data_IF_772305828817
#
_entry.id   IF_772305828817
#
_cell.length_a   1.000
_cell.length_b   1.000
_cell.length_c   1.000
_cell.angle_alpha   90.00
_cell.angle_beta   90.00
_cell.angle_gamma   90.00
#
_symmetry.space_group_name_H-M   'P 1'
#
loop_
_entity.id
_entity.type
_entity.pdbx_description
1 polymer ?
#
# COMPACT_ATOMS: atom_id res chain seq x y z
N UNK A 1 -25.21 -0.28 4.79
CA UNK A 1 -25.70 1.26 5.14
C UNK A 1 -25.50 2.12 3.78
N UNK A 2 -25.96 3.48 3.78
CA UNK A 2 -26.21 4.14 2.80
C UNK A 2 -25.42 5.58 2.60
N UNK A 3 -24.13 5.65 2.31
CA UNK A 3 -23.21 6.23 2.15
C UNK A 3 -22.77 7.20 1.08
N UNK A 4 -22.80 8.57 1.80
CA UNK A 4 -22.74 9.82 0.63
C UNK A 4 -21.51 9.74 -0.36
N UNK A 5 -22.19 10.48 -1.85
CA UNK A 5 -21.15 10.78 -2.91
C UNK A 5 -19.53 11.25 -1.81
N UNK A 6 -19.71 12.14 -1.06
CA UNK A 6 -18.19 12.37 -0.71
C UNK A 6 -17.42 11.24 0.29
N UNK A 7 -18.18 10.85 0.99
CA UNK A 7 -17.52 9.52 1.17
C UNK A 7 -16.89 8.37 0.54
N UNK A 8 -17.82 8.17 -0.59
CA UNK A 8 -17.39 7.39 -1.70
C UNK A 8 -16.24 7.67 -2.56
N UNK A 9 -16.47 9.13 -2.80
CA UNK A 9 -15.25 9.85 -3.67
C UNK A 9 -13.77 9.90 -3.05
N UNK A 10 -13.87 10.10 -1.39
CA UNK A 10 -12.78 9.71 -0.46
C UNK A 10 -12.28 8.38 -0.40
N UNK A 11 -13.30 7.65 -0.05
CA UNK A 11 -12.84 6.05 -0.11
C UNK A 11 -11.61 5.86 -1.54
N UNK A 12 -12.69 6.22 -2.35
CA UNK A 12 -11.75 5.99 -3.71
C UNK A 12 -10.49 6.28 -4.39
N UNK A 13 -10.47 7.59 -3.48
CA UNK A 13 -9.00 8.34 -3.68
C UNK A 13 -7.68 7.70 -2.64
N UNK A 14 -8.44 6.56 -1.78
CA UNK A 14 -7.37 5.96 -0.82
C UNK A 14 -6.88 4.71 -1.85
N UNK A 15 -7.06 4.22 -2.75
CA UNK A 15 -6.72 3.97 -3.87
C UNK A 15 -5.83 4.32 -4.94
N UNK A 16 -5.47 5.39 -4.66
CA UNK A 16 -4.64 6.33 -4.92
C UNK A 16 -2.61 5.94 -4.38
N UNK A 17 -3.09 5.32 -3.03
CA UNK A 17 -2.01 5.10 -2.54
C UNK A 17 -1.19 3.69 -2.98
N UNK A 18 -1.96 2.84 -3.19
CA UNK A 18 -1.63 1.72 -3.54
C UNK A 18 -1.36 1.65 -5.21
N UNK A 19 -1.66 3.23 -6.32
CA UNK A 19 -1.93 3.24 -7.77
C UNK A 19 -0.18 3.50 -7.49
N UNK A 20 0.06 4.50 -6.83
CA UNK A 20 1.73 5.30 -6.94
C UNK A 20 2.66 4.06 -6.64
N UNK A 21 2.35 3.52 -5.82
CA UNK A 21 3.46 2.53 -5.30
C UNK A 21 3.84 1.53 -6.47
N UNK A 22 2.33 0.61 -6.91
CA UNK A 22 2.43 -0.08 -8.01
C UNK A 22 2.96 0.48 -9.53
N UNK A 23 2.32 1.67 -9.72
CA UNK A 23 3.21 2.41 -10.88
C UNK A 23 4.23 2.43 -10.97
N UNK A 24 5.28 2.95 -9.85
CA UNK A 24 6.50 3.31 -9.77
C UNK A 24 7.23 1.76 -9.51
N UNK A 25 6.69 0.78 -8.84
CA UNK A 25 7.65 0.13 -8.57
C UNK A 25 7.89 -1.09 -9.44
N UNK A 26 6.84 -1.08 -10.77
CA UNK A 26 6.61 -2.05 -11.79
C UNK A 26 7.45 -0.91 -12.55
N UNK A 27 7.16 0.07 -12.82
CA UNK A 27 7.84 0.62 -14.12
C UNK A 27 8.90 1.57 -14.21
N UNK A 28 9.05 2.01 -12.81
CA UNK A 28 10.30 3.36 -12.63
C UNK A 28 11.62 2.72 -11.43
N UNK A 29 11.15 2.06 -10.49
CA UNK A 29 11.95 1.22 -9.47
C UNK A 29 13.56 0.52 -9.79
N UNK A 30 13.32 -0.49 -11.13
CA UNK A 30 13.89 -1.18 -11.24
C UNK A 30 15.07 -0.21 -12.62
N UNK A 31 14.25 0.44 -13.57
CA UNK A 31 14.90 1.14 -14.48
C UNK A 31 15.76 2.15 -13.74
N UNK A 32 15.60 3.01 -12.80
CA UNK A 32 16.16 3.90 -11.87
C UNK A 32 17.60 3.43 -10.91
N UNK A 33 17.13 2.40 -10.55
CA UNK A 33 18.28 1.39 -10.00
C UNK A 33 19.53 0.68 -10.83
N UNK A 34 18.91 0.30 -11.82
CA UNK A 34 19.30 -0.17 -13.14
C UNK A 34 20.28 1.19 -14.19
N UNK A 35 19.67 2.05 -14.42
CA UNK A 35 20.66 2.83 -15.65
C UNK A 35 20.74 4.24 -14.90
N UNK A 36 20.51 4.44 -13.62
CA UNK A 36 21.00 5.34 -13.34
C UNK A 36 21.63 5.27 -11.85
N UNK A 37 21.35 4.50 -11.41
CA UNK A 37 22.46 4.28 -9.99
C UNK A 37 23.35 3.33 -10.51
N UNK A 38 23.43 2.26 -11.72
CA UNK A 38 24.56 1.60 -12.13
C UNK A 38 24.16 0.47 -11.64
N UNK A 39 23.57 -0.22 -10.18
CA UNK A 39 23.59 -1.16 -10.27
C UNK A 39 23.22 -2.45 -10.55
N UNK A 40 23.93 -3.88 -10.13
CA UNK A 40 23.73 -5.17 -10.79
C UNK A 40 22.67 -5.31 -11.36
N UNK A 41 21.86 -5.80 -12.61
CA UNK A 41 20.83 -6.47 -12.73
C UNK A 41 20.18 -7.52 -11.72
N UNK A 42 21.58 -8.66 -11.67
CA UNK A 42 21.18 -9.84 -10.61
C UNK A 42 20.89 -9.50 -8.77
N UNK A 43 21.23 -8.14 -8.58
CA UNK A 43 20.99 -7.31 -6.98
C UNK A 43 19.88 -6.58 -7.00
N UNK A 44 19.56 -5.55 -8.18
CA UNK A 44 18.29 -5.17 -8.29
C UNK A 44 16.78 -5.71 -8.36
N UNK A 45 17.21 -6.83 -9.18
CA UNK A 45 16.30 -8.32 -9.31
C UNK A 45 16.07 -8.67 -8.09
N UNK A 46 17.08 -9.50 -7.27
CA UNK A 46 16.80 -10.13 -6.02
C UNK A 46 16.30 -9.37 -5.14
N UNK A 47 16.86 -7.90 -5.30
CA UNK A 47 15.94 -7.44 -4.08
C UNK A 47 14.21 -7.15 -4.09
N UNK A 48 14.20 -7.07 -5.58
CA UNK A 48 12.43 -6.37 -5.66
C UNK A 48 12.15 -8.18 -5.22
N UNK A 49 12.63 -9.38 -5.83
CA UNK A 49 11.90 -10.43 -5.40
C UNK A 49 11.79 -11.00 -4.22
N UNK A 50 12.89 -10.54 -3.11
CA UNK A 50 12.86 -11.02 -1.75
C UNK A 50 12.02 -10.24 -1.33
N UNK A 51 11.53 -8.35 -1.94
CA UNK A 51 10.19 -8.00 -0.87
C UNK A 51 9.24 -8.43 -1.49
N UNK A 52 9.06 -8.93 -2.81
CA UNK A 52 7.90 -10.27 -2.97
C UNK A 52 7.32 -11.04 -1.82
N UNK A 53 8.45 -11.82 -1.93
CA UNK A 53 8.42 -12.86 -0.76
C UNK A 53 8.04 -12.69 0.93
N UNK A 54 8.19 -11.63 1.40
CA UNK A 54 8.03 -10.43 2.02
C UNK A 54 6.57 -10.33 2.09
N UNK A 55 6.02 -9.74 1.19
CA UNK A 55 4.43 -9.28 0.90
C UNK A 55 3.64 -10.95 1.12
N UNK A 56 4.01 -11.49 0.53
CA UNK A 56 3.29 -12.99 0.85
C UNK A 56 2.77 -13.29 2.30
N UNK A 57 4.04 -13.26 3.03
CA UNK A 57 3.79 -13.67 4.14
C UNK A 57 3.13 -12.23 5.31
N UNK A 58 3.49 -10.69 4.90
CA UNK A 58 3.08 -9.62 5.63
C UNK A 58 1.61 -9.38 5.48
N UNK A 59 1.09 -9.89 3.69
CA UNK A 59 -0.43 -9.54 3.64
C UNK A 59 -1.69 -10.05 4.71
N UNK A 60 -1.19 -11.63 4.79
CA UNK A 60 -2.14 -12.52 5.59
C UNK A 60 -1.96 -12.06 6.81
N UNK A 61 -0.60 -12.08 7.42
CA UNK A 61 -0.78 -11.75 8.68
C UNK A 61 -1.34 -10.00 9.16
N UNK A 62 -1.05 -9.04 8.34
CA UNK A 62 -1.79 -7.83 8.54
C UNK A 62 -3.62 -7.67 8.45
N UNK A 63 -3.86 -8.11 7.32
CA UNK A 63 -5.31 -9.09 7.43
C UNK A 63 -5.82 -9.27 8.59
N UNK A 64 -5.46 -10.72 9.47
CA UNK A 64 -5.97 -11.05 9.94
C UNK A 64 -5.50 -10.20 11.22
N UNK A 65 -4.64 -9.43 11.41
CA UNK A 65 -4.32 -8.54 12.46
C UNK A 65 -5.09 -7.18 12.75
N UNK A 66 -5.39 -6.81 11.51
CA UNK A 66 -6.49 -5.38 11.30
C UNK A 66 -7.98 -5.89 11.84
N UNK A 67 -8.11 -7.22 11.73
CA UNK A 67 -9.29 -7.83 11.69
C UNK A 67 -9.84 -8.21 13.46
N UNK A 68 -8.80 -8.19 14.17
CA UNK A 68 -8.64 -8.09 15.61
C UNK A 68 -8.54 -7.18 16.50
N UNK A 69 -7.86 -5.88 16.10
CA UNK A 69 -7.59 -4.69 16.74
C UNK A 69 -9.04 -4.08 17.19
N UNK A 70 -9.06 -3.68 18.47
CA UNK A 70 -10.39 -3.19 18.61
C UNK A 70 -9.87 -1.17 19.50
N UNK A 71 -9.99 -0.32 18.33
CA UNK A 71 -9.37 0.75 18.63
C UNK A 71 -10.42 2.03 18.98
N UNK A 72 -10.54 2.87 19.74
CA UNK A 72 -11.45 4.33 19.68
C UNK A 72 -11.62 4.97 18.42
N UNK A 73 -10.42 4.71 17.62
CA UNK A 73 -10.53 5.66 16.17
C UNK A 73 -10.99 4.12 15.36
N UNK A 74 -11.70 3.19 15.54
CA UNK A 74 -11.92 2.15 14.15
C UNK A 74 -10.83 1.42 14.13
N UNK A 75 -11.15 0.11 13.84
CA UNK A 75 -10.08 -1.20 13.97
C UNK A 75 -9.69 -1.23 12.80
N UNK A 76 -9.78 -0.48 11.46
CA UNK A 76 -9.14 -0.93 10.05
C UNK A 76 -8.82 0.45 10.14
N UNK A 77 -8.97 1.75 10.69
CA UNK A 77 -8.09 3.35 10.62
C UNK A 77 -7.54 3.57 11.37
N UNK A 78 -6.86 3.08 12.24
CA UNK A 78 -5.63 2.99 13.25
C UNK A 78 -4.42 2.49 12.83
N UNK A 79 -4.91 1.75 11.43
CA UNK A 79 -3.89 1.08 10.84
C UNK A 79 -3.63 1.98 9.53
N UNK A 80 -4.25 2.44 8.67
CA UNK A 80 -4.67 3.17 7.72
C UNK A 80 -3.79 4.74 8.19
N UNK A 81 -4.11 5.40 9.17
CA UNK A 81 -3.69 6.69 9.89
C UNK A 81 -1.92 6.46 10.23
N UNK A 82 -1.51 5.32 10.91
CA UNK A 82 -0.44 5.16 11.43
C UNK A 82 0.66 4.60 10.33
N UNK A 83 0.00 4.44 9.18
CA UNK A 83 0.92 3.57 7.71
C UNK A 83 0.69 4.98 6.93
N UNK A 84 0.58 6.08 7.19
CA UNK A 84 0.51 7.28 6.18
C UNK A 84 2.00 8.10 6.36
N UNK A 85 2.58 7.83 7.68
CA UNK A 85 4.12 8.64 7.84
C UNK A 85 4.80 7.86 7.54
N UNK A 86 4.99 6.48 7.94
CA UNK A 86 6.45 5.14 7.42
C UNK A 86 6.17 5.28 5.53
N UNK A 87 4.94 5.26 4.84
CA UNK A 87 4.46 4.97 3.40
C UNK A 87 5.27 6.05 2.91
N UNK A 88 5.24 7.27 3.57
CA UNK A 88 5.87 8.89 2.40
C UNK A 88 7.05 8.62 2.84
N UNK A 89 7.63 8.50 3.69
CA UNK A 89 9.30 8.65 4.27
C UNK A 89 9.88 7.67 3.78
N UNK A 90 9.42 6.50 3.65
CA UNK A 90 10.04 5.18 3.33
C UNK A 90 9.84 5.01 2.01
N UNK A 91 9.13 5.24 0.80
CA UNK A 91 8.72 5.54 -0.25
C UNK A 91 9.88 6.98 -0.91
N UNK A 92 10.09 8.07 -0.13
CA UNK A 92 11.21 8.75 -0.45
C UNK A 92 12.66 8.46 -0.23
N UNK A 93 12.48 7.67 0.60
CA UNK A 93 14.04 7.43 1.31
C UNK A 93 14.74 6.35 -0.20
N UNK A 94 13.44 5.81 -0.98
CA UNK A 94 14.27 5.14 -2.22
C UNK A 94 14.69 6.14 -3.16
N UNK A 95 14.71 7.13 -3.20
CA UNK A 95 15.41 7.66 -4.28
C UNK A 95 16.43 8.56 -3.48
N UNK A 96 16.94 8.56 -2.31
CA UNK A 96 18.27 8.97 -1.54
C UNK A 96 19.92 8.95 -2.06
N UNK A 97 19.51 7.38 -2.40
CA UNK A 97 20.53 7.01 -2.73
C UNK A 97 21.43 8.02 -4.15
N UNK A 98 22.70 8.15 -3.55
CA UNK A 98 23.80 8.81 -4.62
C UNK A 98 24.62 7.79 -5.53
N UNK A 99 24.79 7.99 -6.38
CA UNK A 99 26.05 6.64 -7.44
C UNK A 99 27.31 7.03 -7.70
N UNK A 100 27.51 7.74 -6.44
CA UNK A 100 29.12 7.21 -5.49
C UNK A 100 29.31 6.02 -4.61
N UNK A 101 28.14 5.65 -4.15
CA UNK A 101 27.76 4.87 -3.26
C UNK A 101 27.81 3.24 -3.67
N UNK A 102 28.80 2.55 -2.70
CA UNK A 102 29.37 1.50 -2.88
C UNK A 102 27.88 0.55 -3.44
N UNK A 103 28.23 -0.31 -4.71
CA UNK A 103 27.35 -1.78 -5.01
C UNK A 103 26.41 -1.90 -3.58
N UNK A 104 27.25 -2.46 -2.96
CA UNK A 104 26.86 -3.23 -1.45
C UNK A 104 25.95 -2.31 -0.60
N UNK A 105 26.28 -0.87 -0.33
CA UNK A 105 25.38 -0.25 -0.23
C UNK A 105 24.04 0.32 -0.90
N UNK A 106 24.25 0.31 -2.26
CA UNK A 106 23.16 0.31 -2.90
C UNK A 106 21.50 -0.38 -2.98
N UNK A 107 22.76 -1.77 -2.85
CA UNK A 107 21.94 -3.18 -2.68
C UNK A 107 20.64 -3.12 -1.41
N UNK A 108 21.70 -2.97 -0.41
CA UNK A 108 21.10 -2.85 0.77
C UNK A 108 20.38 -2.00 1.51
N UNK A 109 20.46 -0.96 0.39
CA UNK A 109 19.38 0.32 0.85
C UNK A 109 18.48 -0.16 0.08
N UNK A 110 18.04 -0.32 -1.35
CA UNK A 110 17.16 -0.83 -1.78
C UNK A 110 16.28 -2.03 -1.33
N UNK A 111 17.08 -3.30 -0.92
CA UNK A 111 16.02 -3.95 -0.22
C UNK A 111 15.37 -3.79 0.78
N UNK A 112 15.86 -2.86 1.71
CA UNK A 112 15.14 -2.30 2.94
C UNK A 112 14.14 -1.39 2.76
N UNK A 113 14.21 -0.38 1.94
CA UNK A 113 13.23 0.80 1.71
C UNK A 113 12.37 -0.26 1.03
N UNK A 114 12.72 -1.00 0.07
CA UNK A 114 11.89 -1.29 -0.98
C UNK A 114 10.67 -2.38 0.28
N UNK A 115 11.56 -3.44 1.07
CA UNK A 115 10.59 -4.17 1.46
C UNK A 115 9.76 -3.36 2.79
N UNK A 116 10.41 -1.73 3.60
CA UNK A 116 9.54 -1.35 4.18
C UNK A 116 8.48 -0.30 3.37
N UNK A 117 8.76 0.09 2.28
CA UNK A 117 7.70 0.83 1.62
C UNK A 117 6.83 -0.06 1.14
N UNK A 118 6.71 -1.66 1.06
CA UNK A 118 5.65 -2.33 0.80
C UNK A 118 5.11 -2.65 1.68
N UNK A 119 5.24 -2.70 3.36
CA UNK A 119 4.67 -3.09 4.51
C UNK A 119 4.00 -2.21 4.68
N UNK A 120 4.69 -0.91 4.44
CA UNK A 120 3.80 0.38 4.90
C UNK A 120 1.98 0.40 4.07
N UNK A 121 2.85 0.00 2.47
CA UNK A 121 1.58 -0.18 2.19
C UNK A 121 0.38 -1.10 2.27
N UNK A 122 1.04 -2.12 2.91
CA UNK A 122 -0.07 -3.22 2.98
C UNK A 122 -0.36 -2.94 4.25
N UNK A 123 0.15 -1.97 5.13
CA UNK A 123 -0.94 -1.60 6.54
C UNK A 123 -1.68 -0.78 6.13
N UNK A 124 -1.54 -0.10 4.78
CA UNK A 124 -3.14 0.62 4.50
C UNK A 124 -3.83 0.08 3.15
N UNK A 125 -3.81 -0.40 2.30
CA UNK A 125 -4.15 -1.12 1.50
C UNK A 125 -5.17 -2.42 2.12
N UNK A 126 -5.03 -3.40 2.48
CA UNK A 126 -5.20 -4.61 2.81
C UNK A 126 -6.36 -3.85 4.22
N UNK A 127 -6.41 -2.71 4.93
CA UNK A 127 -7.81 -2.82 6.26
C UNK A 127 -8.33 -1.86 5.00
N UNK A 128 -7.98 -1.04 3.83
CA UNK A 128 -8.55 -0.09 3.15
C UNK A 128 -9.27 -1.15 2.02
N UNK A 129 -8.79 -2.34 1.60
CA UNK A 129 -10.19 -3.14 0.37
C UNK A 129 -10.94 -3.86 1.27
N UNK A 130 -10.37 -4.36 2.33
CA UNK A 130 -11.21 -4.80 3.41
C UNK A 130 -12.85 -3.89 3.85
N UNK A 131 -12.04 -2.26 3.73
CA UNK A 131 -13.42 -1.47 4.29
C UNK A 131 -14.21 -1.38 3.10
N UNK A 132 -14.03 -2.21 1.80
CA UNK A 132 -14.88 -1.57 1.17
C UNK A 132 -16.02 -2.47 1.03
N UNK A 133 -15.32 -4.13 1.55
CA UNK A 133 -16.50 -4.88 1.61
C UNK A 133 -17.58 -4.54 2.84
N UNK A 134 -17.11 -4.45 3.80
CA UNK A 134 -17.83 -3.82 4.81
C UNK A 134 -19.14 -2.75 4.96
N UNK A 135 -18.71 -1.67 3.94
CA UNK A 135 -19.40 -0.68 4.52
C UNK A 135 -20.64 -0.76 3.76
N UNK A 136 -20.86 -1.44 2.87
CA UNK A 136 -22.09 -1.82 2.01
C UNK A 136 -23.33 -2.52 1.82
N UNK A 137 -24.15 -2.95 2.33
CA UNK A 137 -24.90 -4.16 2.65
C UNK A 137 -25.52 -5.01 1.61
N UNK A 138 -25.69 -4.61 0.13
CA UNK A 138 -25.77 -5.14 -1.09
C UNK A 138 -24.42 -5.67 -1.38
N UNK A 139 -24.72 -6.81 -2.48
CA UNK A 139 -23.33 -7.40 -3.24
C UNK A 139 -23.56 -6.31 -3.93
N UNK A 140 -24.18 -5.78 -4.99
CA UNK A 140 -24.24 -4.55 -5.98
C UNK A 140 -23.54 -3.39 -5.43
N UNK A 141 -23.68 -2.89 -4.24
CA UNK A 141 -22.94 -1.68 -3.43
C UNK A 141 -21.88 -2.09 -3.21
N UNK A 142 -21.49 -3.35 -3.06
CA UNK A 142 -19.71 -3.64 -2.71
C UNK A 142 -19.06 -3.38 -3.65
N UNK A 143 -20.05 -4.20 -4.87
CA UNK A 143 -18.94 -3.99 -6.60
C UNK A 143 -18.80 -3.04 -7.01
N UNK A 144 -19.76 -1.76 -7.11
CA UNK A 144 -19.76 -0.66 -7.20
C UNK A 144 -18.84 0.14 -6.31
N UNK A 145 -18.43 0.18 -5.23
CA UNK A 145 -17.21 0.88 -4.47
C UNK A 145 -15.63 0.16 -4.62
N UNK A 146 -16.03 -1.11 -5.12
CA UNK A 146 -14.54 -1.55 -5.30
C UNK A 146 -14.24 -1.30 -6.46
N UNK A 147 -15.16 -1.42 -7.97
CA UNK A 147 -15.03 -0.39 -9.00
C UNK A 147 -14.61 1.02 -8.99
N UNK A 148 -15.03 1.59 -8.57
CA UNK A 148 -14.99 3.17 -8.33
C UNK A 148 -13.59 3.24 -7.79
N UNK A 149 -13.31 2.66 -6.53
CA UNK A 149 -11.47 2.37 -6.15
C UNK A 149 -11.17 1.64 -7.34
N UNK A 150 -10.73 0.92 -8.02
CA UNK A 150 -9.83 1.00 -9.13
C UNK A 150 -9.70 1.66 -10.35
N UNK A 151 -11.30 2.27 -10.44
CA UNK A 151 -11.13 3.41 -11.18
C UNK A 151 -10.38 4.84 -10.93
N UNK A 152 -10.38 4.67 -10.31
CA UNK A 152 -9.73 5.95 -9.04
C UNK A 152 -8.35 5.81 -8.96
N UNK A 153 -7.75 4.16 -8.82
CA UNK A 153 -6.22 3.63 -8.54
C UNK A 153 -5.93 3.72 -9.83
N UNK A 154 -6.89 3.55 -11.46
CA UNK A 154 -6.16 3.92 -12.79
C UNK A 154 -5.50 5.07 -13.28
N UNK A 155 -6.34 5.91 -12.37
CA UNK A 155 -6.40 7.79 -12.83
C UNK A 155 -5.79 8.33 -12.19
N UNK A 156 -5.37 7.88 -10.97
CA UNK A 156 -4.25 8.53 -10.30
C UNK A 156 -2.53 8.09 -10.48
N UNK A 157 -2.22 6.51 -10.50
CA UNK A 157 -1.21 6.21 -11.44
C UNK A 157 -1.04 6.63 -12.65
N UNK A 158 -2.24 7.04 -13.52
CA UNK A 158 -1.45 7.35 -14.94
C UNK A 158 -1.19 8.77 -14.80
N UNK A 159 -2.02 9.98 -13.86
CA UNK A 159 -1.96 11.50 -13.58
C UNK A 159 -0.50 11.07 -12.61
N UNK A 160 0.28 10.56 -11.82
CA UNK A 160 1.15 10.60 -11.44
C UNK A 160 2.11 10.16 -12.55
N UNK A 161 2.20 9.25 -13.24
CA UNK A 161 3.51 9.17 -13.86
C UNK A 161 3.60 10.04 -15.52
N UNK A 162 2.26 10.90 -15.54
CA UNK A 162 2.58 12.19 -16.33
C UNK A 162 3.06 13.62 -15.69
N UNK A 163 3.12 13.30 -13.73
CA UNK A 163 3.55 14.57 -13.94
C UNK A 163 4.69 14.47 -12.74
N UNK A 164 5.64 12.62 -12.95
CA UNK A 164 6.72 12.61 -13.07
C UNK A 164 7.34 12.60 -14.17
N UNK A 165 7.27 12.21 -15.17
CA UNK A 165 7.53 12.49 -16.36
C UNK A 165 8.83 13.20 -16.95
N UNK A 166 8.71 14.84 -16.84
CA UNK A 166 9.40 15.58 -16.95
C UNK A 166 10.62 15.63 -15.49
N UNK A 167 10.82 14.75 -14.73
CA UNK A 167 11.53 15.17 -13.69
C UNK A 167 12.95 13.75 -13.76
N UNK A 168 12.01 12.41 -14.55
CA UNK A 168 12.45 11.68 -15.00
C UNK A 168 13.74 11.91 -16.39
N UNK A 169 14.58 11.95 -15.86
CA UNK A 169 15.90 12.63 -17.23
C UNK A 169 16.82 11.13 -16.60
N UNK A 170 17.18 10.77 -17.92
CA UNK A 170 18.08 9.26 -17.56
C UNK A 170 19.85 10.38 -17.82
N UNK A 171 19.73 11.59 -17.98
CA UNK A 171 20.67 11.72 -17.56
C UNK A 171 21.65 12.81 -16.83
N UNK A 172 20.74 13.63 -16.10
CA UNK A 172 20.43 14.15 -14.61
C UNK A 172 20.09 13.59 -13.44
N UNK A 173 21.07 13.34 -12.61
CA UNK A 173 20.20 12.42 -11.35
C UNK A 173 20.13 13.48 -10.25
N UNK A 174 19.83 14.12 -9.84
CA UNK A 174 19.47 14.96 -9.02
C UNK A 174 17.56 15.92 -9.43
N UNK A 175 16.84 15.30 -10.37
CA UNK A 175 15.78 14.82 -10.74
C UNK A 175 15.11 14.25 -9.54
N UNK A 176 15.54 12.88 -9.96
CA UNK A 176 14.95 11.65 -9.09
C UNK A 176 14.17 12.12 -7.68
N UNK A 177 14.75 12.60 -6.82
CA UNK A 177 14.44 13.37 -5.56
C UNK A 177 13.15 13.72 -5.49
N UNK A 178 12.86 14.97 -7.26
CA UNK A 178 11.50 15.13 -7.24
C UNK A 178 10.87 14.57 -7.40
N UNK A 179 11.08 13.14 -7.73
CA UNK A 179 10.10 11.97 -8.52
C UNK A 179 9.67 11.26 -7.16
N UNK A 180 10.31 11.10 -6.00
CA UNK A 180 10.13 10.69 -4.71
C UNK A 180 9.72 11.32 -3.82
N UNK A 181 9.65 12.59 -3.86
CA UNK A 181 9.21 13.82 -2.92
C UNK A 181 7.74 13.96 -3.48
N UNK A 182 7.40 13.73 -4.86
CA UNK A 182 6.08 14.49 -5.96
C UNK A 182 5.11 12.83 -5.39
N UNK A 183 5.72 11.22 -5.17
CA UNK A 183 4.67 10.29 -5.01
C UNK A 183 5.10 10.65 -3.50
N UNK A 184 5.71 10.88 -2.49
CA UNK A 184 5.51 10.82 -1.06
C UNK A 184 4.11 11.47 -0.64
N UNK A 185 4.32 12.52 -1.25
CA UNK A 185 3.07 13.69 -1.23
C UNK A 185 2.03 13.55 -1.39
N UNK A 186 1.55 12.87 -2.61
CA UNK A 186 0.33 12.65 -2.98
C UNK A 186 0.23 10.84 -2.13
N UNK A 187 0.54 10.53 -2.04
CA UNK A 187 0.18 9.45 -1.25
C UNK A 187 0.06 10.13 0.28
N UNK A 188 0.83 10.47 0.72
CA UNK A 188 0.07 11.23 2.13
C UNK A 188 -1.11 12.01 1.79
N UNK A 189 -1.34 12.28 1.05
CA UNK A 189 -2.43 13.33 0.61
C UNK A 189 -3.74 12.62 0.62
N UNK A 190 -3.77 11.74 -0.66
CA UNK A 190 -4.45 11.09 -1.02
C UNK A 190 -5.03 9.98 0.35
N UNK A 191 -4.38 9.20 0.91
CA UNK A 191 -4.28 8.55 2.13
C UNK A 191 -4.79 9.22 3.53
N UNK A 192 -4.62 10.35 3.29
CA UNK A 192 -5.16 11.68 4.43
C UNK A 192 -6.87 11.50 4.08
N UNK A 193 -6.75 11.67 3.07
CA UNK A 193 -8.40 12.12 2.38
C UNK A 193 -9.06 11.23 2.52
N UNK A 194 -9.00 9.60 2.23
CA UNK A 194 -9.14 8.88 2.81
C UNK A 194 -9.69 8.33 4.05
N UNK A 195 -8.78 8.25 4.66
CA UNK A 195 -8.64 8.06 6.21
C UNK A 195 -9.44 9.23 6.94
N UNK A 196 -9.77 10.74 6.35
CA UNK A 196 -10.71 11.43 7.36
C UNK A 196 -12.26 11.01 6.84
N UNK A 197 -12.40 10.97 5.02
CA UNK A 197 -13.80 10.95 4.69
C UNK A 197 -14.49 9.62 4.83
N UNK A 198 -13.66 8.37 5.96
CA UNK A 198 -13.75 7.40 5.69
C UNK A 198 -14.63 7.56 7.64
N UNK A 199 -14.09 8.41 7.99
CA UNK A 199 -13.82 7.98 9.84
C UNK A 199 -15.04 8.46 9.94
N UNK A 200 -16.21 8.97 9.50
CA UNK A 200 -17.74 9.35 9.68
C UNK A 200 -18.68 7.97 10.03
N UNK A 201 -18.22 6.79 8.84
CA UNK A 201 -18.63 5.21 8.99
C UNK A 201 -17.84 4.44 10.11
N UNK A 202 -16.77 4.25 10.69
CA UNK A 202 -16.61 3.97 11.94
C UNK A 202 -18.03 3.77 13.03
N UNK A 203 -18.53 4.34 13.20
CA UNK A 203 -19.92 4.13 14.39
C UNK A 203 -20.60 2.88 14.00
N UNK A 204 -20.66 2.78 12.67
CA UNK A 204 -21.74 1.94 11.76
C UNK A 204 -21.14 0.18 11.30
N UNK A 205 -19.72 0.06 11.32
CA UNK A 205 -19.08 -0.69 10.99
C UNK A 205 -19.09 -1.96 12.55
N UNK A 206 -19.23 -3.27 11.40
CA UNK A 206 -19.33 -4.29 11.98
C UNK A 206 -18.95 -4.54 12.85
N UNK A 207 -19.32 -5.17 14.60
CA UNK A 207 -18.60 -5.58 15.34
C UNK A 207 -18.24 -6.91 15.69
N UNK A 208 -17.35 -7.50 15.55
CA UNK A 208 -16.92 -8.86 15.83
C UNK A 208 -17.02 -9.07 16.84
N UNK A 209 -17.75 -10.54 16.97
CA UNK A 209 -18.25 -11.43 18.37
C UNK A 209 -16.71 -11.68 19.05
N UNK A 210 -16.68 -11.28 20.35
CA UNK A 210 -15.65 -11.63 21.49
C UNK A 210 -15.01 -12.97 21.22
N UNK A 211 -15.68 -14.40 20.94
CA UNK A 211 -15.73 -15.82 20.97
C UNK A 211 -13.88 -15.85 20.26
N UNK A 212 -14.25 -15.27 19.14
CA UNK A 212 -12.78 -15.59 18.12
C UNK A 212 -11.64 -15.01 18.95
N UNK A 213 -12.09 -14.63 19.90
CA UNK A 213 -10.11 -13.84 20.52
C UNK A 213 -9.48 -14.58 21.16
N UNK A 214 -9.57 -15.57 20.87
CA UNK A 214 -9.05 -16.75 21.54
C UNK A 214 -7.83 -17.49 21.08
N UNK A 215 -7.87 -17.43 19.31
CA UNK A 215 -6.88 -18.32 18.49
C UNK A 215 -5.62 -17.64 18.45
N UNK A 216 -4.78 -18.46 18.31
CA UNK A 216 -3.75 -17.46 17.66
C UNK A 216 -3.51 -17.04 16.08
N UNK A 217 -3.11 -16.07 16.00
CA UNK A 217 -3.23 -15.69 14.53
C UNK A 217 -3.00 -16.65 13.68
N UNK A 218 -1.62 -17.44 13.55
CA UNK A 218 -0.94 -18.01 12.62
C UNK A 218 -1.51 -19.69 13.03
N UNK A 219 -2.51 -19.95 14.26
CA UNK A 219 -3.24 -21.30 14.04
C UNK A 219 -4.52 -20.94 13.20
N UNK A 220 -4.84 -19.79 13.15
CA UNK A 220 -6.33 -19.55 12.48
C UNK A 220 -5.98 -19.76 10.98
N UNK A 221 -4.51 -18.94 10.68
CA UNK A 221 -4.27 -18.94 9.12
C UNK A 221 -3.79 -20.38 8.60
N UNK A 222 -3.68 -21.26 9.69
CA UNK A 222 -2.70 -22.85 9.42
C UNK A 222 -4.83 -23.78 9.31
N UNK A 223 -5.08 -23.14 10.40
CA UNK A 223 -6.85 -23.41 9.98
C UNK A 223 -7.67 -23.19 8.59
N UNK A 224 -7.42 -22.19 8.33
CA UNK A 224 -8.12 -21.66 6.84
C UNK A 224 -7.43 -22.30 5.62
N UNK A 225 -6.25 -22.37 5.95
CA UNK A 225 -5.45 -23.13 4.79
C UNK A 225 -5.54 -24.61 4.72
N UNK A 226 -5.79 -25.29 5.75
CA UNK A 226 -5.89 -26.92 5.49
C UNK A 226 -7.75 -27.25 5.46
N UNK A 227 -8.68 -26.02 5.45
CA UNK A 227 -9.91 -26.14 5.37
C UNK A 227 -9.92 -26.09 3.93
N UNK A 228 -9.47 -24.93 3.24
CA UNK A 228 -9.41 -24.57 1.68
C UNK A 228 -9.28 -26.21 1.04
N UNK A 229 -7.91 -26.78 1.61
CA UNK A 229 -7.01 -27.80 0.85
C UNK A 229 -7.72 -29.03 1.08
N UNK A 230 -8.35 -29.27 1.95
CA UNK A 230 -9.16 -30.15 2.28
C UNK A 230 -10.65 -30.38 1.61
N UNK A 231 -10.82 -29.45 1.05
CA UNK A 231 -12.03 -29.15 0.27
C UNK A 231 -12.25 -28.81 -1.32
N UNK A 232 -11.04 -29.08 -1.83
CA UNK A 232 -10.71 -29.15 -2.74
C UNK A 232 -11.39 -30.75 -3.56
#
# INVERSE_FOLDING_TARGET
MKINTIEKLSFGLGGGVNAIKTDFFVWYLGAYYLTVLGLNPILTGSALLLALFFDAISDPLIGALSDRIRSKFGRRHIFMGLSLLPISITYFMLFIPDNSWSENLLFFWLIIFTILTRFSVTLFDIPHRALAAEIPDTYEEKANIMSMREGFQSIIALSHSFIILPFINISVDDNWINVGLIGSIMMFVFGSISVLGTRSLIPDLYKWPESLKKKNTFQEIREQLRFVYKNK
#
